data_IF_202384392645
#
_entry.id   IF_202384392645
#
_cell.length_a   1.000
_cell.length_b   1.000
_cell.length_c   1.000
_cell.angle_alpha   90.00
_cell.angle_beta   90.00
_cell.angle_gamma   90.00
#
_symmetry.space_group_name_H-M   'P 1'
#
loop_
_entity.id
_entity.type
_entity.pdbx_description
1 polymer ?
#
# COMPACT_ATOMS: atom_id res chain seq x y z
N UNK A 1 19.11 8.48 -5.50
CA UNK A 1 18.38 8.11 -6.59
C UNK A 1 17.03 7.18 -5.54
N UNK A 2 16.22 7.75 -5.61
CA UNK A 2 14.71 6.99 -4.92
C UNK A 2 14.55 5.73 -5.53
N UNK A 3 14.43 4.70 -4.79
CA UNK A 3 14.16 3.16 -5.38
C UNK A 3 13.23 3.07 -5.56
N UNK A 4 11.99 4.00 -5.86
CA UNK A 4 10.69 3.89 -6.72
C UNK A 4 10.76 4.06 -7.88
N UNK A 5 11.74 4.98 -8.37
CA UNK A 5 12.45 5.15 -9.70
C UNK A 5 12.84 4.04 -10.51
N UNK A 6 13.03 3.04 -9.95
CA UNK A 6 13.79 2.05 -10.57
C UNK A 6 12.85 0.88 -11.00
N UNK A 7 11.91 0.56 -10.77
CA UNK A 7 10.66 -0.19 -11.43
C UNK A 7 10.19 0.57 -12.76
N UNK A 8 9.67 1.48 -12.09
CA UNK A 8 9.57 2.63 -13.75
C UNK A 8 10.87 2.97 -14.25
N UNK A 9 11.70 3.18 -14.73
CA UNK A 9 12.85 2.50 -15.82
C UNK A 9 12.68 1.45 -16.15
N UNK A 10 12.77 0.01 -15.24
CA UNK A 10 12.94 -1.23 -15.99
C UNK A 10 11.36 -1.30 -16.83
N UNK A 11 10.90 -1.00 -16.41
CA UNK A 11 9.13 -0.82 -17.33
C UNK A 11 9.13 -0.06 -18.43
N UNK A 12 9.63 1.08 -18.53
CA UNK A 12 9.64 1.85 -19.37
C UNK A 12 11.14 1.11 -20.62
N UNK A 13 12.27 0.79 -20.35
CA UNK A 13 13.20 0.10 -20.93
C UNK A 13 12.63 -1.22 -21.24
N UNK A 14 11.90 -1.86 -20.96
CA UNK A 14 11.09 -2.97 -21.48
C UNK A 14 9.96 -2.83 -22.76
N UNK A 15 9.21 -1.57 -22.74
CA UNK A 15 8.28 -1.06 -23.31
C UNK A 15 9.20 -0.62 -24.88
N UNK A 16 10.47 -0.02 -24.57
CA UNK A 16 11.29 0.39 -25.47
C UNK A 16 12.21 -0.46 -26.19
N UNK A 17 12.54 -1.82 -25.79
CA UNK A 17 12.92 -3.17 -25.93
C UNK A 17 12.10 -4.08 -27.07
N UNK A 18 10.69 -3.95 -26.31
CA UNK A 18 9.51 -4.87 -27.23
C UNK A 18 9.38 -4.16 -28.19
N UNK A 19 9.24 -2.82 -28.18
CA UNK A 19 8.87 -1.94 -29.58
C UNK A 19 9.82 -2.35 -30.68
N UNK A 20 11.06 -2.22 -30.26
CA UNK A 20 12.50 -2.07 -31.12
C UNK A 20 12.74 -3.07 -31.93
N UNK A 21 12.25 -4.28 -30.90
CA UNK A 21 12.56 -5.76 -31.35
C UNK A 21 11.53 -5.95 -32.47
N UNK A 22 9.86 -5.70 -32.05
CA UNK A 22 9.42 -5.97 -33.21
C UNK A 22 8.82 -5.40 -34.84
N UNK A 23 9.89 -3.60 -34.60
CA UNK A 23 10.32 -3.11 -35.36
C UNK A 23 11.04 -4.40 -36.59
N UNK A 24 12.61 -4.26 -35.56
CA UNK A 24 13.02 -5.13 -36.37
C UNK A 24 12.94 -6.25 -36.74
N UNK A 25 11.83 -7.30 -36.35
CA UNK A 25 11.63 -8.26 -36.69
C UNK A 25 10.80 -8.54 -37.91
N UNK A 26 10.09 -7.27 -38.57
CA UNK A 26 9.24 -7.13 -39.27
C UNK A 26 10.09 -6.33 -40.49
N UNK A 27 11.08 -5.83 -40.80
CA UNK A 27 12.31 -5.23 -41.45
C UNK A 27 13.58 -7.01 -41.57
N UNK A 28 13.62 -7.95 -40.65
CA UNK A 28 14.82 -8.25 -40.59
C UNK A 28 14.36 -9.75 -39.68
N UNK A 29 13.35 -10.67 -40.75
CA UNK A 29 12.89 -11.79 -39.71
C UNK A 29 13.77 -12.86 -38.72
N UNK A 30 14.39 -12.30 -37.82
CA UNK A 30 15.72 -13.46 -37.08
C UNK A 30 14.88 -13.65 -35.86
N UNK A 31 14.70 -15.03 -35.50
CA UNK A 31 14.61 -15.67 -34.38
C UNK A 31 15.06 -15.00 -33.17
N UNK A 32 16.47 -14.05 -32.77
CA UNK A 32 16.96 -13.29 -32.13
C UNK A 32 15.88 -12.09 -31.79
N UNK A 33 14.86 -11.54 -32.91
CA UNK A 33 13.76 -10.83 -32.16
C UNK A 33 13.12 -10.97 -31.22
N UNK A 34 12.46 -12.21 -31.71
CA UNK A 34 11.56 -12.96 -31.13
C UNK A 34 11.54 -13.01 -29.85
N UNK A 35 13.29 -13.74 -29.40
CA UNK A 35 13.54 -13.80 -28.08
C UNK A 35 13.55 -12.35 -27.10
N UNK A 36 14.24 -11.46 -27.83
CA UNK A 36 14.41 -10.31 -27.15
C UNK A 36 12.73 -9.48 -27.14
N UNK A 37 11.43 -9.52 -27.95
CA UNK A 37 10.59 -9.01 -27.87
C UNK A 37 10.25 -10.04 -26.36
N UNK A 38 10.41 -11.02 -26.20
CA UNK A 38 9.87 -11.73 -24.82
C UNK A 38 10.21 -11.55 -23.72
N UNK A 39 11.47 -11.11 -23.57
CA UNK A 39 12.53 -10.62 -22.28
C UNK A 39 11.75 -9.44 -22.13
N UNK A 40 11.23 -8.53 -23.34
CA UNK A 40 10.99 -6.62 -23.03
C UNK A 40 9.61 -7.18 -22.42
N UNK A 41 8.50 -8.16 -22.56
CA UNK A 41 7.56 -8.34 -22.43
C UNK A 41 7.73 -9.11 -20.72
N UNK A 42 8.42 -9.81 -20.14
CA UNK A 42 9.20 -10.10 -18.80
C UNK A 42 9.25 -8.88 -17.85
N UNK A 43 10.82 -7.80 -18.55
CA UNK A 43 10.44 -6.57 -17.74
C UNK A 43 9.60 -5.95 -17.50
N UNK A 44 8.61 -5.47 -18.52
CA UNK A 44 7.49 -4.66 -17.98
C UNK A 44 6.30 -5.53 -17.17
N UNK A 45 6.73 -6.79 -17.39
CA UNK A 45 5.00 -7.45 -16.07
C UNK A 45 6.07 -6.96 -15.27
N UNK A 46 7.32 -7.56 -15.08
CA UNK A 46 7.81 -7.44 -13.71
C UNK A 46 8.18 -5.89 -13.25
N UNK A 47 8.42 -4.77 -13.79
CA UNK A 47 7.82 -4.01 -13.40
C UNK A 47 6.77 -3.08 -12.90
N UNK A 48 5.56 -3.52 -14.01
CA UNK A 48 4.17 -3.28 -13.06
C UNK A 48 4.25 -4.26 -12.20
N UNK A 49 4.43 -5.27 -11.68
CA UNK A 49 3.86 -5.99 -10.38
C UNK A 49 4.74 -5.27 -9.09
N UNK A 50 5.69 -4.81 -9.51
CA UNK A 50 6.69 -4.12 -8.75
C UNK A 50 5.92 -2.85 -8.08
N UNK A 51 5.41 -2.14 -8.46
CA UNK A 51 4.84 -0.99 -9.04
C UNK A 51 3.37 -1.26 -8.24
N UNK A 52 2.57 -2.21 -8.68
CA UNK A 52 1.21 -2.56 -7.92
C UNK A 52 1.91 -3.07 -6.24
N UNK A 53 2.31 -3.64 -5.84
CA UNK A 53 2.62 -3.82 -4.92
C UNK A 53 2.92 -2.73 -4.14
N UNK A 54 3.75 -1.81 -4.58
CA UNK A 54 4.09 -0.66 -3.73
C UNK A 54 2.63 0.41 -3.30
N UNK A 55 2.10 0.37 -4.82
CA UNK A 55 1.02 1.22 -4.37
C UNK A 55 -0.46 0.51 -3.27
N UNK A 56 -0.03 -1.05 -3.66
CA UNK A 56 -0.97 -1.94 -2.47
C UNK A 56 -0.62 -1.71 -0.47
N UNK A 57 0.66 -1.33 -0.81
CA UNK A 57 1.48 -0.56 0.34
C UNK A 57 1.00 0.39 1.17
N UNK A 58 1.10 1.64 0.11
CA UNK A 58 0.52 3.32 0.05
C UNK A 58 -1.03 3.51 0.25
N UNK A 59 -1.61 2.47 -0.11
CA UNK A 59 -3.15 2.58 -0.46
C UNK A 59 -3.40 1.87 1.69
N UNK A 60 -3.08 0.81 1.88
CA UNK A 60 -3.14 -0.06 2.81
C UNK A 60 -2.56 1.33 4.14
N UNK A 61 -1.62 1.95 3.89
CA UNK A 61 -0.72 2.83 5.10
C UNK A 61 -1.82 4.16 4.85
N UNK A 62 -2.52 4.70 3.99
CA UNK A 62 -3.22 5.44 4.06
C UNK A 62 -4.11 5.19 4.54
N UNK A 63 -5.05 4.24 4.20
CA UNK A 63 -6.28 3.70 4.82
C UNK A 63 -6.14 3.84 6.22
N UNK A 64 -4.96 3.15 7.03
CA UNK A 64 -4.75 3.07 8.29
C UNK A 64 -4.62 4.24 8.84
N UNK A 65 -3.82 5.65 8.18
CA UNK A 65 -3.28 7.35 8.83
C UNK A 65 -5.63 7.57 8.72
N UNK A 66 -6.19 7.21 7.65
CA UNK A 66 -7.01 7.72 7.95
C UNK A 66 -8.25 6.92 8.68
N UNK A 67 -8.16 6.01 9.11
CA UNK A 67 -8.77 4.72 10.53
C UNK A 67 -8.16 6.02 11.57
N UNK A 68 -7.01 6.25 11.82
CA UNK A 68 -6.65 6.98 12.92
C UNK A 68 -7.07 7.84 13.13
N UNK A 69 -7.29 8.78 11.91
CA UNK A 69 -8.03 9.88 11.58
C UNK A 69 -9.69 9.93 12.65
N UNK A 70 -9.89 9.14 12.07
CA UNK A 70 -11.62 9.17 12.21
C UNK A 70 -11.84 8.18 13.83
N UNK A 71 -10.55 7.57 14.38
CA UNK A 71 -10.92 7.18 15.62
C UNK A 71 -10.04 8.64 16.64
N UNK A 72 -9.51 9.16 16.14
CA UNK A 72 -8.70 10.78 16.94
C UNK A 72 -10.37 11.60 16.96
N UNK A 73 -11.12 11.19 15.72
CA UNK A 73 -12.20 12.39 15.63
C UNK A 73 -13.24 11.46 16.46
N UNK A 74 -13.45 10.34 16.65
CA UNK A 74 -14.51 9.61 17.20
C UNK A 74 -13.93 9.71 18.25
N UNK A 75 -12.77 9.48 19.13
CA UNK A 75 -12.20 10.13 20.69
C UNK A 75 -12.53 11.76 21.20
N UNK A 76 -13.08 12.44 20.04
CA UNK A 76 -13.94 13.59 20.38
C UNK A 76 -15.38 13.18 20.91
N UNK A 77 -15.35 12.00 21.44
CA UNK A 77 -16.71 12.22 22.59
C UNK A 77 -16.57 13.31 23.20
N UNK A 78 -17.86 13.98 23.07
CA UNK A 78 -17.38 15.72 23.43
C UNK A 78 -17.48 15.50 24.85
N UNK A 79 -16.65 15.96 25.64
CA UNK A 79 -16.48 16.34 27.03
C UNK A 79 -17.54 17.43 27.47
N UNK A 80 -18.74 17.92 26.78
CA UNK A 80 -19.58 19.04 26.84
C UNK A 80 -20.75 17.72 27.89
N UNK A 81 -20.54 17.16 28.25
CA UNK A 81 -21.52 15.97 29.49
C UNK A 81 -21.08 17.17 30.88
N UNK A 82 -22.16 17.01 31.51
CA UNK A 82 -21.29 18.03 33.16
C UNK A 82 -20.12 16.63 34.12
N UNK A 83 -19.46 16.92 33.38
CA UNK A 83 -18.41 16.44 34.59
C UNK A 83 -18.64 16.56 36.18
N UNK A 84 -19.57 15.32 36.65
CA UNK A 84 -19.59 15.02 37.53
C UNK A 84 -18.78 14.36 38.48
N UNK A 85 -17.52 15.07 39.44
CA UNK A 85 -16.69 14.32 39.94
C UNK A 85 -17.53 13.49 41.07
N UNK A 86 -16.99 12.08 40.68
CA UNK A 86 -17.50 10.77 41.78
C UNK A 86 -16.08 11.03 42.97
N UNK A 87 -16.76 11.47 44.06
CA UNK A 87 -16.11 11.49 45.46
C UNK A 87 -15.27 10.22 46.03
N UNK A 88 -15.64 9.13 45.29
CA UNK A 88 -15.12 7.97 45.82
C UNK A 88 -14.05 7.31 45.11
N UNK A 89 -12.87 7.51 45.13
CA UNK A 89 -12.07 7.06 44.39
C UNK A 89 -12.30 5.21 44.60
N UNK A 90 -12.90 4.38 44.10
CA UNK A 90 -13.07 3.21 43.97
C UNK A 90 -11.64 2.71 43.71
N UNK A 91 -10.94 1.92 44.67
CA UNK A 91 -9.89 1.36 44.28
C UNK A 91 -9.90 -0.02 43.15
N UNK A 92 -9.06 -0.11 42.31
CA UNK A 92 -9.03 -1.03 41.05
C UNK A 92 -9.31 -2.52 41.77
N UNK A 93 -9.15 -2.90 43.13
CA UNK A 93 -9.85 -4.23 43.60
C UNK A 93 -11.04 -4.29 43.91
N UNK A 94 -12.02 -3.14 43.57
CA UNK A 94 -13.10 -3.00 44.19
C UNK A 94 -14.09 -3.28 43.03
N UNK A 95 -13.90 -2.88 41.35
CA UNK A 95 -14.22 -3.72 40.26
C UNK A 95 -13.88 -4.72 39.90
N UNK A 96 -12.64 -5.55 40.21
CA UNK A 96 -12.45 -6.90 40.06
C UNK A 96 -13.32 -7.99 40.79
N UNK A 97 -13.54 -7.20 41.97
CA UNK A 97 -14.50 -8.29 42.80
C UNK A 97 -15.95 -8.10 42.60
N UNK A 98 -16.26 -7.09 41.94
CA UNK A 98 -17.89 -6.93 41.23
C UNK A 98 -18.48 -7.36 40.47
N UNK A 99 -17.92 -7.90 39.45
CA UNK A 99 -18.43 -8.17 38.24
C UNK A 99 -20.12 -8.63 38.30
N UNK A 100 -20.83 -7.53 37.98
CA UNK A 100 -22.02 -7.52 37.99
C UNK A 100 -22.86 -8.99 37.75
N UNK A 101 -23.49 -9.84 38.42
CA UNK A 101 -24.29 -10.68 38.49
C UNK A 101 -25.50 -9.51 37.81
N UNK A 102 -26.18 -10.43 36.74
CA UNK A 102 -27.32 -10.18 36.13
C UNK A 102 -28.43 -9.32 37.54
#
# INVERSE_FOLDING_TARGET
MDRSEVPVYISFIGIAATILSFLLYVFFPDDIYIVTFAIGIVMMVGGYTVVSLEERKLLKQLESIAASEDDIRGEIISLDGPYVPYEDCASIEYLENHRCPR
#
